data_IF_692107384928
#
_entry.id   IF_692107384928
#
_cell.length_a   1.000
_cell.length_b   1.000
_cell.length_c   1.000
_cell.angle_alpha   90.00
_cell.angle_beta   90.00
_cell.angle_gamma   90.00
#
_symmetry.space_group_name_H-M   'P 1'
#
loop_
_entity.id
_entity.type
_entity.pdbx_description
1 polymer ?
#
# COMPACT_ATOMS: atom_id res chain seq x y z
N UNK A 1 9.19 18.00 -7.21
CA UNK A 1 8.64 16.57 -6.11
C UNK A 1 7.90 16.00 -6.53
N UNK A 2 7.10 15.88 -7.74
CA UNK A 2 5.94 14.88 -8.80
C UNK A 2 7.64 14.93 -9.51
N UNK A 3 8.28 15.39 -10.28
CA UNK A 3 9.57 14.89 -11.24
C UNK A 3 10.64 13.91 -10.26
N UNK A 4 10.98 13.34 -8.98
CA UNK A 4 11.84 12.62 -8.59
C UNK A 4 10.91 11.86 -8.42
N UNK A 5 9.82 12.04 -7.76
CA UNK A 5 8.57 10.35 -7.56
C UNK A 5 8.48 9.75 -8.70
N UNK A 6 8.30 10.60 -10.28
CA UNK A 6 8.02 10.16 -11.51
C UNK A 6 9.36 9.31 -12.04
N UNK A 7 10.41 9.92 -11.72
CA UNK A 7 11.78 9.65 -12.10
C UNK A 7 12.05 8.56 -11.62
N UNK A 8 11.77 8.00 -10.57
CA UNK A 8 12.20 6.47 -9.25
C UNK A 8 11.10 5.79 -9.69
N UNK A 9 10.17 6.37 -10.22
CA UNK A 9 8.84 5.12 -10.47
C UNK A 9 9.26 4.50 -11.99
N UNK A 10 9.53 5.67 -12.63
CA UNK A 10 10.12 5.44 -14.24
C UNK A 10 11.59 4.07 -14.37
N UNK A 11 12.35 4.73 -13.60
CA UNK A 11 13.49 3.14 -13.64
C UNK A 11 12.91 2.46 -13.22
N UNK A 12 13.27 1.67 -14.17
CA UNK A 12 13.18 0.31 -14.49
C UNK A 12 14.38 -0.41 -13.22
N UNK A 13 15.47 0.13 -12.83
CA UNK A 13 16.55 0.14 -11.70
C UNK A 13 15.73 0.00 -10.71
N UNK A 14 14.77 0.72 -10.40
CA UNK A 14 13.73 1.15 -8.91
C UNK A 14 14.04 -0.06 -7.82
N UNK A 15 13.56 -1.41 -8.47
CA UNK A 15 13.59 -2.57 -7.60
C UNK A 15 15.05 -3.07 -7.00
N UNK A 16 16.04 -2.32 -7.74
CA UNK A 16 17.32 -2.65 -7.44
C UNK A 16 17.92 -1.78 -6.29
N UNK A 17 17.56 -0.40 -6.85
CA UNK A 17 17.79 0.87 -5.88
C UNK A 17 17.04 0.50 -4.77
N UNK A 18 15.69 0.16 -4.16
CA UNK A 18 15.28 -0.50 -2.99
C UNK A 18 15.94 -1.16 -2.62
N UNK A 19 16.34 -2.48 -3.01
CA UNK A 19 17.15 -3.42 -2.47
C UNK A 19 18.37 -2.89 -1.67
N UNK A 20 18.76 -1.71 -2.76
CA UNK A 20 20.38 -0.99 -1.65
C UNK A 20 20.29 -0.56 -1.00
N UNK A 21 20.45 -0.73 0.67
CA UNK A 21 20.14 -0.29 1.50
C UNK A 21 20.10 1.22 1.93
N UNK A 22 21.32 1.72 0.38
CA UNK A 22 21.54 3.04 0.66
C UNK A 22 19.83 4.19 0.03
N UNK A 23 18.92 3.15 -1.00
CA UNK A 23 17.24 3.93 -0.90
C UNK A 23 16.76 4.27 -0.25
N UNK A 24 16.94 3.77 1.32
CA UNK A 24 15.63 3.89 2.39
C UNK A 24 16.45 5.07 2.87
N UNK A 25 17.61 6.24 2.42
CA UNK A 25 17.89 7.16 2.95
C UNK A 25 17.46 8.22 2.25
N UNK A 26 17.26 8.41 0.80
CA UNK A 26 16.40 9.87 -0.41
C UNK A 26 15.12 9.44 0.04
N UNK A 27 14.60 8.32 0.29
CA UNK A 27 13.40 8.17 0.33
C UNK A 27 13.01 8.21 2.06
N UNK A 28 13.55 8.29 2.72
CA UNK A 28 13.39 8.45 4.29
C UNK A 28 13.64 10.27 4.22
N UNK A 29 14.10 11.05 3.01
CA UNK A 29 14.58 12.51 3.37
C UNK A 29 12.97 12.94 2.83
N UNK A 30 12.62 12.11 1.54
CA UNK A 30 11.64 12.71 1.02
C UNK A 30 10.27 12.62 2.71
N UNK A 31 10.32 11.89 3.00
CA UNK A 31 9.31 12.19 4.24
C UNK A 31 9.73 12.76 5.58
N UNK A 32 10.57 13.38 5.43
CA UNK A 32 10.88 14.44 6.30
C UNK A 32 10.65 16.03 5.59
N UNK A 33 10.86 16.08 4.08
CA UNK A 33 10.31 17.40 3.90
C UNK A 33 8.84 17.56 3.08
N UNK A 34 8.32 16.98 3.00
CA UNK A 34 6.95 17.01 2.60
C UNK A 34 6.14 16.29 3.21
N UNK A 35 4.64 17.14 3.57
CA UNK A 35 4.02 16.35 4.18
C UNK A 35 3.04 15.71 3.47
N UNK A 36 2.65 15.33 2.11
CA UNK A 36 1.83 15.17 1.27
C UNK A 36 2.21 13.94 0.69
N UNK A 37 3.85 13.79 0.62
CA UNK A 37 3.73 12.54 -0.54
C UNK A 37 3.50 11.21 -0.43
N UNK A 38 3.32 11.01 0.72
CA UNK A 38 2.07 9.69 0.37
C UNK A 38 0.76 10.02 -0.30
N UNK A 39 0.10 11.05 0.02
CA UNK A 39 -1.16 11.57 -0.89
C UNK A 39 -1.00 11.41 -2.63
N UNK A 40 0.19 11.98 -2.37
CA UNK A 40 0.60 12.31 -4.00
C UNK A 40 0.76 11.37 -4.92
N UNK A 41 1.38 10.12 -3.75
CA UNK A 41 1.92 8.65 -4.95
C UNK A 41 0.56 7.86 -4.75
N UNK A 42 -0.41 8.25 -4.11
CA UNK A 42 -2.10 7.23 -4.14
C UNK A 42 -2.43 7.85 -5.26
N UNK A 43 -2.19 9.23 -5.07
CA UNK A 43 -2.73 10.38 -6.58
C UNK A 43 -2.73 9.18 -7.52
N UNK A 44 -1.13 9.03 -7.93
CA UNK A 44 -0.58 8.94 -9.11
C UNK A 44 -1.16 7.11 -9.10
N UNK A 45 -0.82 6.18 -8.40
CA UNK A 45 -1.69 5.04 -7.71
C UNK A 45 -2.83 5.17 -8.36
N UNK A 46 -3.67 5.61 -8.30
CA UNK A 46 -5.52 5.78 -8.65
C UNK A 46 -5.26 5.95 -9.90
N UNK A 47 -4.57 6.73 -10.49
CA UNK A 47 -4.65 7.27 -11.59
C UNK A 47 -4.24 6.02 -12.66
N UNK A 48 -3.13 5.19 -11.98
CA UNK A 48 -2.34 4.19 -12.98
C UNK A 48 -2.89 2.87 -13.04
N UNK A 49 -4.39 3.08 -11.68
CA UNK A 49 -5.08 1.37 -12.13
C UNK A 49 -5.22 1.24 -13.47
N UNK A 50 -5.13 1.77 -14.31
CA UNK A 50 -5.92 1.73 -15.60
C UNK A 50 -4.74 1.37 -16.82
N UNK A 51 -3.51 1.94 -16.65
CA UNK A 51 -2.15 2.12 -17.71
C UNK A 51 -1.14 1.00 -17.33
N UNK A 52 -0.32 0.64 -16.12
CA UNK A 52 1.27 -0.08 -16.25
C UNK A 52 1.13 -0.72 -14.74
N UNK A 53 0.99 -2.40 -15.14
CA UNK A 53 1.36 -3.23 -14.26
C UNK A 53 2.68 -2.82 -13.26
N UNK A 54 3.57 -2.75 -14.41
CA UNK A 54 4.88 -2.01 -13.70
C UNK A 54 5.46 -0.82 -12.98
N UNK A 55 4.49 -0.19 -13.21
CA UNK A 55 4.40 1.04 -12.58
C UNK A 55 3.58 1.26 -10.88
N UNK A 56 2.36 0.18 -11.18
CA UNK A 56 1.78 0.08 -9.56
C UNK A 56 2.71 -1.01 -8.83
N UNK A 57 3.88 -1.74 -9.34
CA UNK A 57 4.83 -2.08 -8.69
C UNK A 57 5.94 -1.41 -7.96
N UNK A 58 6.50 -0.59 -8.45
CA UNK A 58 7.46 0.20 -8.40
C UNK A 58 6.43 1.12 -7.45
N UNK A 59 5.49 1.54 -7.33
CA UNK A 59 4.45 2.84 -6.63
C UNK A 59 4.59 1.86 -5.62
N UNK A 60 4.25 0.91 -5.32
CA UNK A 60 3.83 0.04 -4.11
C UNK A 60 4.92 0.01 -3.18
N UNK A 61 6.34 -0.35 -3.84
CA UNK A 61 7.65 -0.42 -2.81
C UNK A 61 7.44 1.37 -2.40
N UNK A 62 7.47 1.88 -3.00
CA UNK A 62 7.49 3.05 -2.17
C UNK A 62 6.83 3.65 -0.93
N UNK A 63 5.27 3.73 -1.34
CA UNK A 63 4.54 3.50 -0.26
C UNK A 63 4.99 2.77 0.63
N UNK A 64 5.18 1.56 0.76
CA UNK A 64 5.59 1.04 1.91
C UNK A 64 6.78 1.22 2.35
N UNK A 65 7.73 1.93 1.86
CA UNK A 65 9.23 2.62 2.52
C UNK A 65 8.29 3.97 3.19
N UNK A 66 7.35 4.78 2.22
CA UNK A 66 6.86 5.61 3.30
C UNK A 66 6.18 5.00 4.26
N UNK A 67 5.11 4.21 4.61
CA UNK A 67 4.60 3.61 5.10
C UNK A 67 5.01 3.52 6.62
N UNK A 68 6.48 3.33 6.80
CA UNK A 68 7.04 3.15 7.72
C UNK A 68 7.16 4.03 8.82
N UNK A 69 6.50 5.39 8.44
CA UNK A 69 6.72 6.61 9.26
C UNK A 69 4.95 6.21 9.60
N UNK A 70 5.04 6.59 11.14
CA UNK A 70 3.55 6.62 12.02
C UNK A 70 3.14 7.59 11.36
N UNK A 71 3.12 8.94 11.08
CA UNK A 71 3.02 10.10 10.65
C UNK A 71 2.04 9.78 9.33
N UNK A 72 2.76 9.57 8.54
CA UNK A 72 2.54 9.09 7.06
C UNK A 72 1.23 8.07 7.13
N UNK A 73 1.48 6.97 7.88
CA UNK A 73 0.53 6.07 7.91
C UNK A 73 -1.40 6.91 8.34
N UNK A 74 -1.26 7.81 9.62
CA UNK A 74 -2.66 8.65 9.86
C UNK A 74 -2.94 9.30 8.63
N UNK A 75 -1.56 10.42 7.45
CA UNK A 75 -2.37 10.70 6.59
C UNK A 75 -3.02 10.12 5.51
N UNK A 76 -2.16 8.96 4.95
CA UNK A 76 -2.66 7.68 4.15
C UNK A 76 -4.57 7.59 4.71
N UNK A 77 -4.86 7.51 5.32
CA UNK A 77 -6.22 7.56 5.75
C UNK A 77 -6.96 8.75 5.70
N UNK A 78 -6.14 9.65 6.07
CA UNK A 78 -7.30 11.42 5.44
C UNK A 78 -7.15 11.21 4.16
N UNK A 79 -6.11 11.02 3.50
CA UNK A 79 -5.99 10.62 1.92
C UNK A 79 -7.37 9.84 1.43
N UNK A 80 -7.56 8.73 2.08
CA UNK A 80 -8.65 8.38 1.69
C UNK A 80 -7.75 6.75 0.65
N UNK A 81 -6.80 6.70 1.26
CA UNK A 81 -5.73 5.21 0.85
C UNK A 81 -6.80 4.40 0.93
N UNK A 82 -7.43 3.87 1.76
CA UNK A 82 -8.55 2.31 1.86
C UNK A 82 -9.08 2.18 0.78
N UNK A 83 -9.96 3.51 0.69
CA UNK A 83 -10.85 3.02 -0.73
C UNK A 83 -9.77 2.72 -1.82
N UNK A 84 -8.91 3.60 -2.27
CA UNK A 84 -7.96 3.27 -3.27
C UNK A 84 -6.74 1.45 -3.07
N UNK A 85 -6.16 1.64 -1.97
CA UNK A 85 -5.86 0.51 -2.03
C UNK A 85 -6.91 -1.04 -2.13
N UNK A 86 -8.11 -1.16 -1.48
CA UNK A 86 -8.82 -2.26 -1.60
C UNK A 86 -9.46 -2.14 -3.18
N UNK A 87 -9.51 -0.93 -4.30
CA UNK A 87 -9.88 -1.20 -5.45
C UNK A 87 -8.79 -1.42 -6.01
N UNK A 88 -7.69 -1.11 -6.00
CA UNK A 88 -6.87 -1.43 -6.64
C UNK A 88 -6.20 -2.94 -6.27
N UNK A 89 -6.49 -3.96 -5.19
CA UNK A 89 -6.36 -5.52 -4.61
C UNK A 89 -7.81 -6.04 -5.76
N UNK A 90 -8.92 -5.56 -6.14
CA UNK A 90 -9.53 -6.21 -7.09
C UNK A 90 -8.52 -6.20 -8.40
N UNK A 91 -8.47 -5.35 -8.69
CA UNK A 91 -7.71 -5.61 -10.34
C UNK A 91 -6.49 -5.62 -10.45
N UNK A 92 -5.37 -5.76 -9.22
CA UNK A 92 -3.79 -6.21 -9.23
C UNK A 92 -4.11 -7.97 -9.84
N UNK A 93 -2.91 -8.04 -10.94
CA UNK A 93 -2.17 -9.13 -10.94
C UNK A 93 -1.73 -9.75 -9.84
N UNK A 94 -1.38 -10.97 -9.90
CA UNK A 94 -0.67 -11.87 -8.42
C UNK A 94 0.95 -11.12 -8.43
N UNK A 95 1.75 -10.30 -9.03
CA UNK A 95 2.87 -10.36 -8.99
C UNK A 95 2.43 -8.78 -7.62
N UNK A 96 1.73 -7.65 -8.26
CA UNK A 96 1.59 -6.12 -7.52
C UNK A 96 0.50 -6.93 -6.16
N UNK A 97 -0.28 -7.46 -6.32
CA UNK A 97 -1.22 -8.28 -5.23
C UNK A 97 -0.28 -8.16 -3.81
N UNK A 98 0.66 -9.34 -3.65
CA UNK A 98 1.33 -9.51 -3.06
C UNK A 98 2.27 -8.13 -2.08
N UNK A 99 2.47 -7.27 -2.93
CA UNK A 99 3.30 -5.95 -2.45
C UNK A 99 2.20 -5.08 -2.08
N UNK A 100 0.30 -5.02 -2.44
CA UNK A 100 -0.62 -4.07 -1.80
C UNK A 100 -0.92 -5.00 -0.65
N UNK A 101 -0.83 -6.24 -0.35
CA UNK A 101 -1.09 -7.11 0.74
C UNK A 101 -0.29 -6.62 1.74
N UNK A 102 1.29 -6.25 1.67
CA UNK A 102 2.19 -5.96 2.27
C UNK A 102 2.08 -4.96 3.24
N UNK A 103 1.68 -4.00 2.34
CA UNK A 103 1.54 -2.26 2.43
C UNK A 103 0.02 -2.22 3.12
N UNK A 104 -1.43 -3.31 2.78
CA UNK A 104 -2.05 -3.45 4.00
C UNK A 104 -1.57 -3.54 4.99
N UNK A 105 -1.17 -4.79 5.04
CA UNK A 105 -0.48 -5.54 6.92
C UNK A 105 0.12 -4.50 7.05
N UNK A 106 0.77 -3.66 7.01
CA UNK A 106 1.79 -2.27 7.44
C UNK A 106 0.96 -1.50 8.15
N UNK A 107 -0.20 -0.85 7.38
CA UNK A 107 -1.40 -0.03 7.44
C UNK A 107 -1.83 -0.26 8.40
N UNK A 108 -2.67 -1.68 8.89
CA UNK A 108 -3.53 -2.37 9.30
C UNK A 108 -2.59 -2.67 10.97
N UNK A 109 -1.23 -2.21 11.40
CA UNK A 109 -0.76 -2.06 12.89
C UNK A 109 -1.60 -0.91 13.34
N UNK A 110 -2.11 -0.06 12.99
CA UNK A 110 -2.68 1.20 13.68
C UNK A 110 -4.40 0.55 13.33
N UNK A 111 -5.48 0.93 14.53
CA UNK A 111 -6.32 0.80 14.78
C UNK A 111 -7.21 1.53 13.68
N UNK A 112 -6.70 2.76 12.82
CA UNK A 112 -7.43 3.79 12.49
C UNK A 112 -7.63 3.05 10.81
N UNK A 113 -6.35 2.74 10.88
CA UNK A 113 -6.49 2.14 9.48
C UNK A 113 -7.64 0.69 9.29
N UNK A 114 -7.25 -0.24 10.51
CA UNK A 114 -8.41 -1.71 10.68
C UNK A 114 -9.64 -1.23 10.21
N UNK A 115 -10.45 0.25 11.25
CA UNK A 115 -11.45 0.46 11.23
C UNK A 115 -11.85 0.80 9.91
N UNK A 116 -11.05 1.71 9.10
CA UNK A 116 -11.48 2.37 7.43
C UNK A 116 -11.63 0.93 6.51
N UNK A 117 -10.78 0.00 6.51
CA UNK A 117 -10.39 -0.92 5.97
C UNK A 117 -12.13 -2.01 6.01
N UNK A 118 -12.38 -2.02 7.50
CA UNK A 118 -13.84 -2.61 7.61
C UNK A 118 -14.94 -1.66 7.63
N UNK A 119 -14.67 -0.37 7.93
CA UNK A 119 -16.22 0.91 7.00
C UNK A 119 -16.00 0.56 5.44
N UNK A 120 -15.10 0.32 4.67
CA UNK A 120 -15.28 -0.21 3.73
C UNK A 120 -15.92 -1.04 2.97
N UNK A 121 -16.69 -1.11 1.92
CA UNK A 121 -17.62 -2.35 1.72
C UNK A 121 -17.37 -3.51 1.22
N UNK A 122 -15.82 -3.57 0.23
CA UNK A 122 -15.63 -4.36 0.05
C UNK A 122 -14.04 -4.75 0.14
N UNK A 123 -14.06 -4.25 1.54
CA UNK A 123 -12.70 -4.10 1.88
C UNK A 123 -12.09 -5.48 2.26
N UNK A 124 -13.00 -6.00 3.22
CA UNK A 124 -13.03 -7.36 4.07
C UNK A 124 -12.67 -8.90 2.71
N UNK A 125 -13.73 -8.78 1.46
CA UNK A 125 -14.04 -9.80 0.63
C UNK A 125 -12.90 -9.29 -0.05
N UNK A 126 -11.99 -8.06 -0.17
CA UNK A 126 -11.02 -8.10 -1.33
C UNK A 126 -9.90 -8.65 -0.89
N UNK A 127 -9.43 -8.31 0.41
CA UNK A 127 -8.70 -8.98 1.40
C UNK A 127 -8.65 -11.04 1.18
N UNK A 128 -9.68 -10.99 1.70
CA UNK A 128 -10.30 -12.52 1.27
C UNK A 128 -10.27 -13.19 -0.13
N UNK A 129 -10.37 -12.52 -0.97
CA UNK A 129 -10.79 -13.34 -2.54
C UNK A 129 -9.25 -12.95 -2.92
N UNK A 130 -8.81 -12.11 -2.56
CA UNK A 130 -7.12 -12.29 -2.96
C UNK A 130 -6.35 -13.28 -2.50
N UNK A 131 -6.34 -13.33 -1.32
CA UNK A 131 -5.31 -14.19 -0.11
C UNK A 131 -5.54 -15.72 -0.97
N UNK A 132 -6.77 -16.30 -0.92
CA UNK A 132 -6.63 -17.57 -1.82
C UNK A 132 -6.22 -17.83 -3.07
N UNK A 133 -5.99 -17.05 -4.18
CA UNK A 133 -5.90 -16.78 -5.64
C UNK A 133 -4.49 -16.99 -5.94
N UNK A 134 -3.39 -16.14 -5.29
CA UNK A 134 -2.26 -15.44 -5.21
C UNK A 134 -1.18 -16.16 -5.15
N UNK A 135 -0.99 -16.32 -3.96
CA UNK A 135 0.36 -17.45 -3.61
C UNK A 135 -0.29 -17.62 -1.83
N UNK A 136 1.33 -18.41 -1.79
CA UNK A 136 1.65 -18.50 -0.23
C UNK A 136 2.05 -17.58 0.75
N UNK A 137 2.79 -16.20 0.08
CA UNK A 137 2.86 -15.05 0.76
C UNK A 137 1.61 -14.18 0.60
N UNK A 138 0.74 -14.21 -0.41
CA UNK A 138 -0.68 -13.55 -0.24
C UNK A 138 -0.99 -14.49 1.02
N UNK A 139 -1.28 -15.80 1.01
CA UNK A 139 -2.19 -16.55 2.02
C UNK A 139 -1.79 -15.90 3.59
N UNK A 140 -0.48 -15.97 3.85
CA UNK A 140 0.66 -15.65 4.94
C UNK A 140 0.05 -13.78 5.40
N UNK A 141 -0.09 -13.27 4.41
CA UNK A 141 -0.72 -11.59 4.84
C UNK A 141 -1.87 -11.74 5.06
N UNK A 142 -2.77 -12.64 4.48
CA UNK A 142 -4.43 -12.37 4.53
C UNK A 142 -4.57 -12.61 5.82
N UNK A 143 -3.89 -14.19 6.56
CA UNK A 143 -4.19 -14.59 7.92
C UNK A 143 -3.60 -13.62 8.82
N UNK A 144 -2.87 -13.02 9.05
CA UNK A 144 -2.31 -11.99 9.56
C UNK A 144 -3.47 -10.81 10.08
N UNK A 145 -4.01 -9.69 8.15
CA UNK A 145 -5.09 -9.13 8.24
C UNK A 145 -6.46 -9.28 8.90
N UNK A 146 -6.57 -10.62 8.86
CA UNK A 146 -8.21 -11.03 8.39
C UNK A 146 -8.27 -11.13 10.13
N UNK A 147 -7.87 -11.46 10.86
CA UNK A 147 -8.40 -12.01 12.38
C UNK A 147 -8.21 -10.35 12.93
N UNK A 148 -7.22 -9.52 12.76
CA UNK A 148 -6.90 -8.07 13.17
C UNK A 148 -8.03 -7.16 12.67
N UNK A 149 -8.58 -7.45 11.62
CA UNK A 149 -9.91 -6.71 11.59
C UNK A 149 -11.23 -7.13 11.94
N UNK A 150 -11.48 -8.88 12.22
CA UNK A 150 -12.54 -9.66 12.78
C UNK A 150 -12.41 -9.27 14.12
N UNK A 151 -11.27 -8.92 14.74
CA UNK A 151 -11.87 -8.43 16.23
C UNK A 151 -12.64 -7.75 16.75
N UNK A 152 -13.46 -6.58 15.54
CA UNK A 152 -13.78 -5.70 15.63
C UNK A 152 -15.40 -6.02 15.21
N UNK A 153 -15.55 -7.08 14.26
CA UNK A 153 -17.07 -7.58 13.89
C UNK A 153 -17.52 -8.25 15.17
N UNK A 154 -17.06 -8.20 16.34
CA UNK A 154 -18.14 -8.65 17.65
C UNK A 154 -17.68 -8.37 18.79
N UNK A 155 -18.08 -7.23 18.88
CA UNK A 155 -18.47 -6.82 19.87
C UNK A 155 -18.83 -4.96 19.67
N UNK A 156 -20.28 -4.77 19.50
CA UNK A 156 -20.52 -3.65 19.96
C UNK A 156 -22.21 -4.08 19.93
#
# INVERSE_FOLDING_TARGET
MFHVVTAAVENSDFAAFCSCEEAHRPLRVLTLYDDDVFKSLLEVLSDEISISTKLSSSLLDVLEIVAASKKNRLKAIEAGAARVLVELLLEVNRHSCEKALLLLKRLCERAEWRRALVEHEMGVAAVSKKMLRVSEVANKLGVKILPEVATKLGVD
#
